data_IF_787467331554
#
_entry.id   IF_787467331554
#
_cell.length_a   1.000
_cell.length_b   1.000
_cell.length_c   1.000
_cell.angle_alpha   90.00
_cell.angle_beta   90.00
_cell.angle_gamma   90.00
#
_symmetry.space_group_name_H-M   'P 1'
#
loop_
_entity.id
_entity.type
_entity.pdbx_description
1 polymer ?
#
# COMPACT_ATOMS: atom_id res chain seq x y z
N UNK A 1 71.52 -31.57 -32.94
CA UNK A 1 70.52 -31.36 -31.64
C UNK A 1 69.65 -29.83 -31.96
N UNK A 2 68.56 -30.48 -32.35
CA UNK A 2 67.36 -30.00 -32.70
C UNK A 2 66.19 -30.11 -31.89
N UNK A 3 65.93 -29.34 -30.89
CA UNK A 3 64.96 -28.88 -30.22
C UNK A 3 63.31 -28.52 -30.78
N UNK A 4 63.02 -29.77 -30.75
CA UNK A 4 61.50 -29.30 -31.71
C UNK A 4 60.66 -30.19 -31.36
N UNK A 5 59.95 -29.98 -29.87
CA UNK A 5 58.64 -30.14 -29.45
C UNK A 5 57.99 -29.44 -28.13
N UNK A 6 58.54 -28.12 -27.63
CA UNK A 6 57.92 -27.46 -26.80
C UNK A 6 57.57 -26.82 -26.71
N UNK A 7 57.36 -25.71 -27.99
CA UNK A 7 56.57 -24.94 -28.68
C UNK A 7 54.79 -25.13 -28.20
N UNK A 8 54.83 -26.35 -29.36
CA UNK A 8 53.65 -26.98 -29.51
C UNK A 8 52.61 -27.05 -28.17
N UNK A 9 53.39 -27.63 -27.10
CA UNK A 9 53.02 -27.98 -25.79
C UNK A 9 52.09 -26.94 -25.01
N UNK A 10 52.63 -25.81 -25.33
CA UNK A 10 52.32 -24.52 -24.82
C UNK A 10 51.39 -23.63 -25.38
N UNK A 11 51.06 -24.31 -26.85
CA UNK A 11 49.84 -23.73 -27.05
C UNK A 11 48.50 -24.38 -27.34
N UNK A 12 48.83 -25.31 -26.90
CA UNK A 12 47.62 -26.44 -26.94
C UNK A 12 46.95 -26.06 -25.31
N UNK A 13 47.79 -25.51 -24.51
CA UNK A 13 47.56 -25.88 -22.77
C UNK A 13 46.66 -24.33 -22.64
N UNK A 14 47.40 -23.47 -23.48
CA UNK A 14 46.77 -22.06 -23.66
C UNK A 14 45.32 -21.87 -24.08
N UNK A 15 44.99 -22.65 -25.20
CA UNK A 15 43.59 -22.54 -25.59
C UNK A 15 42.68 -23.38 -25.02
N UNK A 16 43.09 -24.39 -23.92
CA UNK A 16 42.10 -25.41 -23.55
C UNK A 16 42.21 -24.35 -21.90
N UNK A 17 42.65 -23.55 -21.06
CA UNK A 17 42.35 -22.73 -20.23
C UNK A 17 41.56 -21.43 -20.88
N UNK A 18 41.42 -21.37 -22.08
CA UNK A 18 40.25 -20.16 -22.71
C UNK A 18 38.71 -20.28 -22.73
N UNK A 19 38.62 -22.06 -22.97
CA UNK A 19 37.45 -22.37 -23.18
C UNK A 19 37.56 -22.95 -21.93
N UNK A 20 37.73 -23.02 -20.74
CA UNK A 20 37.44 -23.60 -19.81
C UNK A 20 37.03 -22.19 -18.83
N UNK A 21 37.57 -21.25 -18.99
CA UNK A 21 37.18 -19.97 -18.33
C UNK A 21 35.85 -19.80 -18.94
N UNK A 22 35.32 -19.82 -20.01
CA UNK A 22 34.59 -19.51 -21.28
C UNK A 22 33.49 -20.36 -20.34
N UNK A 23 33.28 -21.37 -20.17
CA UNK A 23 32.68 -22.18 -19.89
C UNK A 23 32.21 -22.27 -18.18
N UNK A 24 32.80 -22.10 -17.34
CA UNK A 24 32.69 -21.73 -15.84
C UNK A 24 31.83 -19.93 -15.98
N UNK A 25 32.39 -19.03 -17.03
CA UNK A 25 31.55 -18.07 -16.89
C UNK A 25 30.23 -18.26 -17.37
N UNK A 26 29.70 -18.51 -18.26
CA UNK A 26 28.75 -19.40 -18.63
C UNK A 26 27.46 -19.84 -17.70
N UNK A 27 28.56 -21.10 -17.09
CA UNK A 27 27.85 -21.74 -15.93
C UNK A 27 27.18 -20.52 -14.53
N UNK A 28 28.46 -19.30 -14.61
CA UNK A 28 27.66 -18.79 -13.32
C UNK A 28 26.15 -17.99 -13.78
N UNK A 29 26.82 -17.82 -14.92
CA UNK A 29 25.97 -16.71 -15.87
C UNK A 29 24.31 -17.73 -16.18
N UNK A 30 24.38 -18.92 -16.32
CA UNK A 30 23.38 -19.43 -16.26
C UNK A 30 22.78 -19.67 -14.79
N UNK A 31 23.41 -20.22 -13.51
CA UNK A 31 22.98 -20.07 -12.42
C UNK A 31 22.57 -18.85 -11.65
N UNK A 32 23.09 -17.24 -12.18
CA UNK A 32 22.51 -16.28 -11.49
C UNK A 32 21.23 -16.06 -12.63
N UNK A 33 21.28 -16.51 -13.83
CA UNK A 33 19.89 -16.25 -14.56
C UNK A 33 18.62 -16.87 -13.73
N UNK A 34 18.83 -18.68 -13.09
CA UNK A 34 18.21 -19.12 -12.89
C UNK A 34 17.88 -18.94 -11.46
N UNK A 35 18.83 -18.65 -10.56
CA UNK A 35 18.37 -18.12 -8.95
C UNK A 35 17.34 -16.45 -8.90
N UNK A 36 17.20 -15.70 -10.41
CA UNK A 36 17.04 -14.60 -10.92
C UNK A 36 15.08 -15.09 -11.26
N UNK A 37 15.35 -16.28 -11.98
CA UNK A 37 14.31 -16.98 -12.37
C UNK A 37 13.30 -17.62 -10.83
N UNK A 38 14.33 -18.23 -9.86
CA UNK A 38 13.44 -18.67 -8.76
C UNK A 38 12.69 -17.48 -8.37
N UNK A 39 13.45 -16.60 -7.88
CA UNK A 39 13.20 -15.82 -7.05
C UNK A 39 11.75 -14.79 -7.66
N UNK A 40 12.07 -14.59 -9.05
CA UNK A 40 11.00 -14.09 -9.76
C UNK A 40 9.25 -14.83 -9.58
N UNK A 41 9.56 -16.22 -9.99
CA UNK A 41 8.68 -17.23 -9.68
C UNK A 41 7.76 -17.42 -8.31
N UNK A 42 9.14 -17.21 -7.22
CA UNK A 42 8.33 -17.72 -5.17
C UNK A 42 8.43 -15.97 -4.64
N UNK A 43 8.17 -14.98 -5.50
CA UNK A 43 8.58 -13.44 -5.05
C UNK A 43 7.26 -13.32 -4.16
N UNK A 44 5.92 -13.66 -4.13
CA UNK A 44 5.21 -13.54 -2.82
C UNK A 44 5.66 -14.73 -1.85
N UNK A 45 6.14 -16.23 -2.30
CA UNK A 45 6.05 -16.43 -1.11
C UNK A 45 7.50 -16.16 -0.36
N UNK A 46 8.68 -15.45 -1.11
CA UNK A 46 9.53 -15.08 -0.59
C UNK A 46 9.34 -13.71 0.49
N UNK A 47 8.75 -13.14 -0.29
CA UNK A 47 7.81 -11.71 0.41
C UNK A 47 7.20 -11.97 2.15
N UNK A 48 6.15 -12.96 1.75
CA UNK A 48 5.71 -13.39 3.06
C UNK A 48 6.64 -14.38 3.83
N UNK A 49 7.58 -14.46 4.20
CA UNK A 49 8.40 -14.83 4.98
C UNK A 49 9.23 -14.10 5.21
N UNK A 50 9.56 -12.85 4.22
CA UNK A 50 10.42 -11.91 4.70
C UNK A 50 10.02 -10.51 5.70
N UNK A 51 8.66 -10.73 5.29
CA UNK A 51 7.66 -9.28 5.79
C UNK A 51 6.57 -9.92 6.67
N UNK A 52 6.48 -10.72 7.71
CA UNK A 52 5.40 -11.30 8.21
C UNK A 52 4.43 -10.34 8.67
N UNK A 53 2.91 -10.26 8.18
CA UNK A 53 1.86 -9.34 8.43
C UNK A 53 1.58 -8.44 7.28
N UNK A 54 2.20 -8.10 5.91
CA UNK A 54 1.98 -7.15 4.68
C UNK A 54 0.84 -8.04 4.42
N UNK A 55 -0.16 -6.91 4.21
CA UNK A 55 -1.54 -7.90 2.96
C UNK A 55 -1.27 -7.61 1.88
N UNK A 56 -0.86 -8.35 1.04
CA UNK A 56 -0.66 -9.07 -0.57
C UNK A 56 -1.43 -8.36 -0.90
N UNK A 57 -2.91 -8.73 -0.84
CA UNK A 57 -3.82 -8.95 -1.21
C UNK A 57 -5.21 -8.88 -0.19
N UNK A 58 -6.35 -7.59 -0.38
CA UNK A 58 -7.08 -7.56 0.48
C UNK A 58 -8.25 -8.76 0.59
N UNK A 59 -8.10 -9.39 -0.71
CA UNK A 59 -8.95 -10.70 -0.91
C UNK A 59 -8.70 -11.71 -0.36
N UNK A 60 -7.53 -11.47 0.22
CA UNK A 60 -7.13 -12.65 1.56
C UNK A 60 -7.86 -13.34 3.13
N UNK A 61 -8.16 -11.72 3.03
CA UNK A 61 -8.91 -11.11 4.67
C UNK A 61 -9.88 -12.60 4.44
N UNK A 62 -9.98 -13.16 5.97
CA UNK A 62 -10.95 -14.38 6.59
C UNK A 62 -12.18 -12.98 7.07
N UNK A 63 -13.00 -12.47 6.19
CA UNK A 63 -14.16 -11.95 7.36
C UNK A 63 -15.21 -12.37 8.00
N UNK A 64 -15.41 -12.17 8.80
CA UNK A 64 -16.73 -12.71 9.71
C UNK A 64 -17.70 -11.42 10.73
N UNK A 65 -18.64 -12.20 10.80
CA UNK A 65 -19.58 -11.07 11.02
C UNK A 65 -19.94 -9.57 10.50
N UNK A 66 -19.76 -9.52 9.04
CA UNK A 66 -19.86 -8.47 8.28
C UNK A 66 -18.56 -7.37 8.47
N UNK A 67 -17.67 -7.96 8.70
CA UNK A 67 -16.41 -6.78 8.41
C UNK A 67 -16.30 -6.37 10.38
N UNK A 68 -16.83 -6.88 11.33
CA UNK A 68 -16.65 -6.70 12.57
C UNK A 68 -15.71 -7.86 12.78
N UNK A 69 -15.29 -8.71 12.36
CA UNK A 69 -13.76 -9.43 12.52
C UNK A 69 -13.12 -9.73 11.69
N UNK A 70 -12.21 -9.62 11.27
CA UNK A 70 -11.14 -9.31 10.15
C UNK A 70 -9.64 -10.34 10.68
N UNK A 71 -9.43 -11.36 9.68
CA UNK A 71 -8.60 -11.83 10.08
C UNK A 71 -7.64 -12.52 8.99
N UNK A 72 -6.63 -13.10 8.78
CA UNK A 72 -5.17 -13.09 8.38
C UNK A 72 -5.05 -14.54 8.13
N UNK A 73 -4.41 -15.29 7.41
CA UNK A 73 -4.11 -16.92 7.19
C UNK A 73 -2.93 -16.73 8.55
N UNK A 74 -2.07 -15.68 8.31
CA UNK A 74 -1.19 -15.56 9.28
C UNK A 74 -1.53 -15.55 10.29
N UNK A 75 -2.49 -15.99 11.20
CA UNK A 75 -2.97 -15.46 12.51
C UNK A 75 -3.54 -14.16 12.82
N UNK A 76 -2.79 -13.11 12.65
CA UNK A 76 -3.11 -11.90 12.76
C UNK A 76 -4.64 -11.10 12.55
N UNK A 77 -5.28 -10.45 13.53
CA UNK A 77 -6.11 -10.16 12.98
C UNK A 77 -7.09 -8.17 14.26
N UNK A 78 -8.18 -8.28 14.22
CA UNK A 78 -8.79 -7.29 14.12
C UNK A 78 -10.30 -7.44 14.52
N UNK A 79 -10.48 -6.27 14.97
CA UNK A 79 -12.02 -6.43 15.64
C UNK A 79 -12.67 -4.68 15.72
N UNK A 80 -13.40 -4.60 14.35
CA UNK A 80 -14.02 -2.99 14.09
C UNK A 80 -15.37 -3.39 14.64
N UNK A 81 -15.69 -2.11 15.41
CA UNK A 81 -16.89 -1.62 15.74
C UNK A 81 -17.11 -0.62 15.08
N UNK A 82 -18.56 -0.14 14.72
CA UNK A 82 -19.08 1.36 14.00
C UNK A 82 -19.18 2.20 14.73
N UNK A 83 -19.48 3.73 14.15
CA UNK A 83 -19.94 4.48 15.02
C UNK A 83 -21.65 4.25 15.41
N UNK A 84 -22.11 3.90 13.48
CA UNK A 84 -23.19 3.86 13.14
C UNK A 84 -23.99 3.02 12.30
N UNK A 85 -24.94 2.61 12.05
CA UNK A 85 -25.48 1.38 11.09
C UNK A 85 -26.08 1.66 9.91
N UNK A 86 -24.76 2.60 9.06
CA UNK A 86 -25.77 2.63 7.72
C UNK A 86 -24.34 3.64 6.96
N UNK A 87 -24.24 3.95 5.69
CA UNK A 87 -22.99 4.49 4.70
C UNK A 87 -23.25 5.88 5.22
N UNK A 88 -22.22 6.93 5.28
CA UNK A 88 -21.32 7.45 4.88
C UNK A 88 -20.97 7.87 3.61
N UNK A 89 -21.49 9.33 3.22
CA UNK A 89 -20.36 9.01 1.79
C UNK A 89 -19.59 10.88 1.63
N UNK A 90 -18.46 10.42 1.15
CA UNK A 90 -17.71 12.02 1.05
C UNK A 90 -17.59 12.03 0.09
N UNK A 91 -17.81 13.29 -0.42
CA UNK A 91 -17.77 13.56 -1.91
C UNK A 91 -17.02 15.04 -2.37
N UNK A 92 -16.16 15.18 -3.12
CA UNK A 92 -15.45 16.75 -2.63
C UNK A 92 -14.20 16.31 -3.74
N UNK A 93 -13.08 17.45 -3.46
CA UNK A 93 -11.97 17.60 -4.29
C UNK A 93 -10.79 17.21 -3.15
N UNK A 94 -9.80 16.04 -3.90
CA UNK A 94 -8.76 15.64 -3.12
C UNK A 94 -7.68 16.74 -2.70
N UNK A 95 -7.45 17.04 -1.54
CA UNK A 95 -6.78 18.06 -1.02
C UNK A 95 -5.41 17.56 -0.42
N UNK A 96 -5.55 16.32 -0.64
CA UNK A 96 -4.12 15.39 0.14
C UNK A 96 -4.25 13.73 0.46
N UNK A 97 -3.50 13.28 -0.45
CA UNK A 97 -3.28 11.67 -0.14
C UNK A 97 -1.94 11.40 0.05
N UNK A 98 -1.69 10.19 1.05
CA UNK A 98 -1.02 9.31 1.42
C UNK A 98 -0.96 7.96 1.94
N UNK A 99 -0.03 7.23 1.61
CA UNK A 99 -0.06 5.72 2.17
C UNK A 99 -0.23 6.00 4.04
N UNK A 100 -0.84 5.12 4.76
CA UNK A 100 -1.09 4.51 5.87
C UNK A 100 0.51 3.01 5.69
N UNK A 101 1.69 3.38 6.59
CA UNK A 101 2.32 2.41 6.93
C UNK A 101 2.31 2.15 8.16
N UNK A 102 1.35 0.96 8.95
CA UNK A 102 1.73 1.16 10.40
C UNK A 102 1.44 -0.37 10.61
N UNK A 103 2.61 -1.22 10.51
CA UNK A 103 2.64 -2.76 10.84
C UNK A 103 1.68 -3.39 11.61
N UNK A 104 0.87 -2.41 12.75
CA UNK A 104 0.07 -3.01 13.57
C UNK A 104 -1.18 -2.80 12.93
N UNK A 105 -1.65 -1.76 11.77
CA UNK A 105 -2.91 -1.84 11.51
C UNK A 105 -2.83 -2.06 9.79
N UNK A 106 -2.16 -3.15 9.59
CA UNK A 106 -2.00 -3.31 8.30
C UNK A 106 -3.07 -3.07 7.18
N UNK A 107 -4.37 -3.32 7.98
CA UNK A 107 -5.46 -2.85 7.19
C UNK A 107 -5.75 -1.74 7.03
N UNK A 108 -5.19 -1.08 7.80
CA UNK A 108 -5.52 0.94 7.17
C UNK A 108 -4.23 1.07 5.75
N UNK A 109 -4.93 1.56 4.74
CA UNK A 109 -4.65 1.53 3.19
C UNK A 109 -3.68 3.24 3.01
N UNK A 110 -4.79 4.17 3.67
CA UNK A 110 -4.27 5.60 3.18
C UNK A 110 -5.19 6.78 3.86
N UNK A 111 -4.47 8.21 4.05
CA UNK A 111 -4.86 9.35 4.46
C UNK A 111 -5.27 9.33 2.79
N UNK A 112 -6.61 10.49 3.21
CA UNK A 112 -7.16 11.00 1.67
C UNK A 112 -8.20 12.19 2.38
N UNK A 113 -7.70 13.63 2.24
CA UNK A 113 -8.13 14.61 2.43
C UNK A 113 -9.49 15.44 1.45
N UNK A 114 -10.83 14.74 1.66
CA UNK A 114 -11.64 15.54 0.37
C UNK A 114 -12.51 16.51 1.43
N UNK A 115 -12.53 18.00 -0.09
CA UNK A 115 -12.68 18.93 0.69
C UNK A 115 -13.66 19.31 -0.37
N UNK A 116 -15.13 20.44 0.09
CA UNK A 116 -16.01 20.98 -0.90
C UNK A 116 -15.91 22.10 -0.46
N UNK A 117 -16.88 23.20 -1.26
CA UNK A 117 -17.10 24.51 -1.05
C UNK A 117 -15.91 25.54 -1.06
N UNK A 118 -15.85 25.91 0.31
CA UNK A 118 -14.52 27.04 0.34
C UNK A 118 -13.45 25.99 0.72
N UNK A 119 -13.51 24.97 1.42
CA UNK A 119 -12.58 24.22 1.85
C UNK A 119 -11.89 23.42 0.77
N UNK A 120 -12.05 23.58 -0.43
CA UNK A 120 -11.98 23.04 -1.64
C UNK A 120 -11.06 24.10 -2.42
N UNK A 121 -11.01 25.44 -1.94
CA UNK A 121 -10.26 26.56 -2.93
C UNK A 121 -8.93 26.87 -2.20
N UNK A 122 -7.98 26.63 -3.17
CA UNK A 122 -6.62 26.99 -2.34
C UNK A 122 -6.45 28.46 -1.91
N UNK A 123 -7.33 29.26 -2.54
CA UNK A 123 -7.42 31.12 -2.19
C UNK A 123 -7.78 31.41 -1.21
N UNK A 124 -8.58 30.45 -0.27
CA UNK A 124 -9.89 30.45 0.35
C UNK A 124 -9.27 29.52 1.54
N UNK A 125 -9.02 28.81 1.42
CA UNK A 125 -8.21 28.15 2.30
C UNK A 125 -7.03 27.43 2.71
N UNK A 126 -6.36 27.34 3.11
CA UNK A 126 -5.01 26.40 3.44
C UNK A 126 -4.98 25.12 4.10
N UNK A 127 -4.83 24.20 3.79
CA UNK A 127 -4.85 22.52 3.74
C UNK A 127 -3.62 22.55 4.39
N UNK A 128 -3.20 21.11 5.53
CA UNK A 128 -1.76 20.48 5.55
C UNK A 128 -2.62 19.16 6.41
N UNK A 129 -1.91 18.31 5.84
CA UNK A 129 -1.93 16.80 6.29
C UNK A 129 -0.74 16.63 7.50
N UNK A 130 -0.76 16.02 8.36
CA UNK A 130 0.82 15.57 9.24
C UNK A 130 0.27 14.98 10.31
N UNK A 131 0.93 13.01 10.61
CA UNK A 131 0.46 12.39 11.34
C UNK A 131 -0.70 11.85 11.73
N UNK A 132 -1.56 11.85 10.53
CA UNK A 132 -2.53 11.10 10.88
C UNK A 132 -3.82 12.55 10.77
N UNK A 133 -3.28 13.40 10.89
CA UNK A 133 -4.61 14.75 11.30
C UNK A 133 -4.48 15.44 10.26
N UNK A 134 -5.20 16.24 10.31
CA UNK A 134 -5.35 17.71 9.01
C UNK A 134 -5.30 19.12 10.32
N UNK A 135 -4.69 19.78 9.24
CA UNK A 135 -4.98 21.18 10.34
C UNK A 135 -5.21 22.08 8.51
N UNK A 136 -6.23 23.27 8.95
CA UNK A 136 -7.11 23.97 8.31
C UNK A 136 -6.75 25.43 8.65
N UNK A 137 -6.60 26.28 7.72
CA UNK A 137 -6.54 27.96 8.10
C UNK A 137 -7.26 28.57 7.02
N UNK A 138 -8.02 29.66 7.50
CA UNK A 138 -8.76 30.68 6.70
C UNK A 138 -7.81 31.47 5.82
N UNK A 139 -7.95 32.07 4.58
CA UNK A 139 -7.23 33.17 4.07
C UNK A 139 -8.12 34.29 4.32
N UNK A 140 -9.11 34.44 4.46
CA UNK A 140 -9.99 35.55 4.72
C UNK A 140 -10.73 35.62 6.02
N UNK A 141 -11.28 36.96 6.66
CA UNK A 141 -11.91 37.16 7.48
C UNK A 141 -13.40 36.19 7.98
N UNK A 142 -13.88 35.92 6.47
CA UNK A 142 -15.31 35.01 6.25
C UNK A 142 -14.62 33.68 6.90
N UNK A 143 -15.67 32.95 7.80
CA UNK A 143 -16.01 31.45 8.28
C UNK A 143 -15.93 30.89 7.02
N UNK A 144 -15.55 29.59 6.60
CA UNK A 144 -15.37 28.98 5.13
C UNK A 144 -16.41 28.18 5.32
N UNK A 145 -17.09 27.91 4.44
CA UNK A 145 -18.30 27.16 4.23
C UNK A 145 -18.06 25.55 3.36
N UNK A 146 -18.49 24.60 3.19
CA UNK A 146 -18.63 23.55 2.26
C UNK A 146 -17.98 22.20 3.57
N UNK A 147 -17.49 21.02 3.31
CA UNK A 147 -16.99 20.32 4.36
C UNK A 147 -15.38 19.92 3.93
N UNK A 148 -14.68 19.33 5.14
CA UNK A 148 -13.36 19.04 5.44
C UNK A 148 -13.32 17.53 6.02
N UNK A 149 -12.90 16.86 5.10
CA UNK A 149 -12.71 15.18 6.00
C UNK A 149 -11.76 14.86 5.63
N UNK A 150 -11.03 14.23 6.54
CA UNK A 150 -9.68 13.06 6.44
C UNK A 150 -9.94 11.53 6.84
N UNK A 151 -9.88 10.84 5.62
CA UNK A 151 -10.53 9.70 5.73
C UNK A 151 -8.70 8.71 5.65
N UNK A 152 -9.08 7.59 7.24
CA UNK A 152 -7.81 6.91 6.76
C UNK A 152 -8.67 5.77 6.66
N UNK A 153 -9.05 5.02 5.32
CA UNK A 153 -9.53 4.15 4.61
C UNK A 153 -9.15 2.28 5.22
N UNK A 154 -9.82 1.78 5.04
CA UNK A 154 -10.26 -0.01 5.29
C UNK A 154 -10.13 -0.39 4.09
N UNK A 155 -10.35 -0.75 2.97
CA UNK A 155 -10.78 -1.43 1.47
C UNK A 155 -11.29 -2.52 2.10
N UNK A 156 -12.82 -2.64 1.52
CA UNK A 156 -13.16 -3.90 1.67
C UNK A 156 -13.00 -5.06 1.07
N UNK A 157 -12.40 -4.43 -0.08
CA UNK A 157 -11.79 -5.88 -1.28
C UNK A 157 -10.73 -5.45 -1.66
N UNK A 158 -9.55 -5.85 -2.65
CA UNK A 158 -8.59 -5.94 -3.23
C UNK A 158 -8.82 -4.87 -4.57
N UNK A 159 -10.43 -4.95 -5.16
CA UNK A 159 -10.44 -3.67 -5.72
C UNK A 159 -10.24 -2.52 -5.76
N UNK A 160 -11.28 -2.30 -4.53
CA UNK A 160 -11.48 -1.19 -3.92
C UNK A 160 -9.76 -0.39 -3.31
N UNK A 161 -9.17 -1.27 -2.78
CA UNK A 161 -7.87 -0.63 -2.52
C UNK A 161 -6.72 -0.64 -3.95
N UNK A 162 -7.02 -1.29 -4.50
CA UNK A 162 -6.21 -0.37 -6.14
C UNK A 162 -6.81 1.00 -6.57
N UNK A 163 -8.50 1.40 -6.66
CA UNK A 163 -9.21 2.54 -6.57
C UNK A 163 -8.69 3.68 -5.58
N UNK A 164 -8.22 2.95 -4.45
CA UNK A 164 -7.91 3.90 -3.48
C UNK A 164 -6.76 4.47 -3.38
N UNK A 165 -5.96 3.28 -4.32
CA UNK A 165 -4.26 3.80 -4.89
C UNK A 165 -4.25 4.98 -6.20
N UNK A 166 -5.48 4.67 -7.09
CA UNK A 166 -5.32 5.55 -8.09
C UNK A 166 -5.82 6.66 -7.50
N UNK A 167 -6.43 7.24 -6.55
CA UNK A 167 -6.93 8.68 -6.06
C UNK A 167 -5.23 9.66 -6.23
N UNK A 168 -5.41 10.63 -6.67
CA UNK A 168 -4.40 11.58 -6.18
C UNK A 168 -4.95 12.94 -6.37
N UNK A 169 -4.44 14.03 -5.55
CA UNK A 169 -4.50 15.76 -5.21
C UNK A 169 -5.32 16.19 -6.84
N UNK A 170 -6.22 16.82 -6.32
CA UNK A 170 -7.14 17.46 -7.39
C UNK A 170 -8.19 16.36 -8.19
N UNK A 171 -7.91 15.25 -8.40
CA UNK A 171 -9.31 14.38 -8.14
C UNK A 171 -10.70 15.05 -7.77
N UNK A 172 -12.00 15.06 -8.12
CA UNK A 172 -12.85 14.54 -7.48
C UNK A 172 -13.71 13.29 -7.65
N UNK A 173 -13.69 13.31 -6.38
CA UNK A 173 -14.56 11.63 -6.07
C UNK A 173 -15.58 11.88 -5.02
N UNK A 174 -15.95 10.46 -5.04
CA UNK A 174 -17.05 10.07 -3.97
C UNK A 174 -16.23 8.81 -3.77
N UNK A 175 -16.42 8.92 -2.02
CA UNK A 175 -16.12 7.77 -1.43
C UNK A 175 -17.15 6.96 -0.71
N UNK A 176 -17.52 6.03 -0.19
CA UNK A 176 -18.77 5.06 0.17
C UNK A 176 -18.27 4.43 1.24
N UNK A 177 -18.53 4.29 2.48
CA UNK A 177 -18.44 3.36 3.33
C UNK A 177 -18.73 3.37 4.84
N UNK A 178 -18.37 2.79 5.52
CA UNK A 178 -19.05 2.41 7.40
C UNK A 178 -17.93 3.15 7.67
N UNK A 179 -18.39 4.27 8.83
CA UNK A 179 -17.50 4.81 9.77
C UNK A 179 -17.33 3.93 10.59
N UNK A 180 -16.08 3.38 10.93
CA UNK A 180 -15.27 2.94 12.09
C UNK A 180 -15.01 3.42 13.14
N UNK A 181 -15.64 3.49 13.76
CA UNK A 181 -15.49 4.40 15.85
C UNK A 181 -14.20 3.77 16.20
N UNK A 182 -13.81 2.19 16.26
CA UNK A 182 -12.54 1.73 16.86
C UNK A 182 -11.71 0.40 16.08
N UNK A 183 -11.04 0.27 15.90
CA UNK A 183 -10.21 -1.20 15.55
C UNK A 183 -9.56 -1.48 16.56
N UNK A 184 -9.48 -2.97 16.82
CA UNK A 184 -8.39 -3.15 18.17
C UNK A 184 -8.19 -4.59 17.16
N UNK A 185 -6.70 -4.39 17.71
CA UNK A 185 -5.62 -5.56 16.82
C UNK A 185 -4.92 -6.14 17.87
N UNK A 186 -4.50 -7.50 16.88
CA UNK A 186 -3.73 -9.06 17.92
C UNK A 186 -2.99 -9.17 16.73
N UNK A 187 -2.01 -9.81 17.22
CA UNK A 187 -0.48 -10.38 16.39
C UNK A 187 -0.91 -12.22 16.01
N UNK A 188 -0.16 -12.55 15.24
CA UNK A 188 -0.08 -14.32 14.97
C UNK A 188 -0.42 -15.01 16.16
N UNK A 189 0.43 -14.34 17.39
CA UNK A 189 -0.02 -15.15 18.87
C UNK A 189 -1.43 -14.98 19.73
N UNK A 190 -2.16 -14.19 19.32
CA UNK A 190 -2.99 -13.36 20.20
C UNK A 190 -3.15 -12.70 20.34
N UNK A 191 -1.62 -12.03 21.08
CA UNK A 191 -1.63 -10.59 21.74
C UNK A 191 -1.91 -9.70 21.35
N UNK A 192 -2.66 -8.87 22.45
CA UNK A 192 -3.42 -7.48 22.18
C UNK A 192 -2.44 -6.97 21.88
N UNK A 193 -2.45 -6.09 20.61
CA UNK A 193 -1.20 -5.00 20.19
C UNK A 193 -1.80 -4.19 19.58
N UNK A 194 -2.84 -3.28 19.95
CA UNK A 194 -3.61 -2.04 20.57
C UNK A 194 -4.66 -1.67 19.93
N UNK A 195 -4.98 -0.04 20.03
CA UNK A 195 -6.38 0.05 19.56
C UNK A 195 -6.22 1.54 18.57
N UNK A 196 -6.70 1.12 17.40
CA UNK A 196 -6.74 2.60 16.16
C UNK A 196 -8.31 3.24 16.76
N UNK A 197 -8.73 4.51 17.24
CA UNK A 197 -9.81 5.26 17.42
C UNK A 197 -9.80 6.22 16.51
N UNK A 198 -10.87 6.47 15.94
CA UNK A 198 -11.16 8.04 15.74
C UNK A 198 -10.78 8.89 16.96
N UNK A 199 -10.77 10.26 16.01
CA UNK A 199 -9.97 11.53 17.44
C UNK A 199 -10.51 12.49 16.46
N UNK A 200 -11.75 13.01 15.82
CA UNK A 200 -11.98 13.70 15.28
C UNK A 200 -11.39 13.96 13.53
N UNK A 201 -11.39 12.71 13.47
CA UNK A 201 -11.45 12.46 11.54
C UNK A 201 -12.38 11.48 11.14
N UNK A 202 -12.04 10.78 10.19
CA UNK A 202 -12.99 9.86 9.79
C UNK A 202 -12.28 8.68 9.75
N UNK A 203 -12.43 7.06 10.16
CA UNK A 203 -12.04 6.08 9.49
C UNK A 203 -13.25 5.03 8.55
N UNK A 204 -12.65 4.77 8.07
CA UNK A 204 -13.79 4.11 7.26
C UNK A 204 -13.49 2.82 6.31
N UNK A 205 -14.71 1.99 6.81
CA UNK A 205 -14.51 0.90 5.89
C UNK A 205 -15.32 1.34 4.44
N UNK A 206 -14.06 1.47 3.56
CA UNK A 206 -14.32 1.90 2.26
C UNK A 206 -15.56 0.59 1.14
N UNK A 207 -16.36 1.22 1.10
CA UNK A 207 -17.28 -0.07 0.08
C UNK A 207 -17.49 0.45 -1.33
N UNK A 208 -17.51 1.38 -1.84
CA UNK A 208 -17.16 2.04 -3.51
C UNK A 208 -16.21 3.21 -3.18
N UNK A 209 -15.72 3.41 -4.31
CA UNK A 209 -14.79 4.64 -4.90
C UNK A 209 -15.04 4.99 -6.20
N UNK A 210 -15.67 5.91 -6.52
CA UNK A 210 -15.79 6.49 -7.96
C UNK A 210 -14.94 7.97 -8.27
N UNK A 211 -13.94 7.73 -9.21
CA UNK A 211 -13.06 8.81 -9.24
C UNK A 211 -13.64 9.58 -10.21
N UNK A 212 -14.12 11.08 -10.52
CA UNK A 212 -14.54 11.57 -11.86
C UNK A 212 -13.42 13.02 -11.94
N UNK A 213 -12.60 12.45 -13.00
CA UNK A 213 -11.50 12.83 -13.50
C UNK A 213 -11.73 14.42 -13.70
N UNK A 214 -11.53 15.43 -13.02
CA UNK A 214 -11.47 16.93 -14.33
C UNK A 214 -10.96 16.64 -15.18
N UNK A 215 -11.82 16.93 -16.35
CA UNK A 215 -10.94 16.50 -17.87
C UNK A 215 -10.48 18.19 -17.71
N UNK A 216 -9.31 18.03 -17.19
CA UNK A 216 -9.05 19.73 -17.77
C UNK A 216 -8.38 19.76 -18.96
N UNK A 217 -9.32 21.18 -19.23
CA UNK A 217 -9.04 21.67 -19.99
C UNK A 217 -7.27 22.54 -19.92
#
# INVERSE_FOLDING_TARGET
>A
MQPKNEQNDNEVNAGINRIEKVLLFLLVLLALVLLIVIIFMNNEQILRTLFPGRIYSFDEMIVTNGFHDIQLENGQSWRLSYEQSHDTNFSGIVRHTSPIELSTFSILTRDILVTSGDFADPNLVTTSVSNHRFLWKSLSSANPEGSINLLHTVPMNEEINQKLKDIHNGDTITIKGWDIYRIEGWDSNGNYIGYWQDSGCNTTLVTEVIITKNSGK
#
